data_IF_286988837728
#
_entry.id   IF_286988837728
#
_cell.length_a   1.000
_cell.length_b   1.000
_cell.length_c   1.000
_cell.angle_alpha   90.00
_cell.angle_beta   90.00
_cell.angle_gamma   90.00
#
_symmetry.space_group_name_H-M   'P 1'
#
loop_
_entity.id
_entity.type
_entity.pdbx_description
1 polymer ?
#
# COMPACT_ATOMS: atom_id res chain seq x y z
N UNK A 1 6.99 -14.45 11.27
CA UNK A 1 5.76 -14.13 10.87
C UNK A 1 5.58 -15.16 9.84
N UNK A 2 5.93 -15.44 8.05
CA UNK A 2 5.86 -16.38 7.59
C UNK A 2 6.47 -17.79 7.86
N UNK A 3 7.67 -17.79 8.55
CA UNK A 3 8.91 -18.57 9.18
C UNK A 3 8.85 -19.11 10.60
N UNK A 4 7.08 -18.59 11.34
CA UNK A 4 7.36 -18.84 12.46
C UNK A 4 8.12 -17.75 13.50
N UNK A 5 9.52 -17.26 13.20
CA UNK A 5 10.45 -16.77 14.04
C UNK A 5 9.69 -15.15 14.92
N UNK A 6 8.25 -15.06 14.32
CA UNK A 6 8.19 -13.66 15.36
C UNK A 6 6.43 -13.61 15.16
N UNK A 7 5.64 -13.42 16.51
CA UNK A 7 4.45 -13.65 16.53
C UNK A 7 3.51 -12.19 16.07
N UNK A 8 3.66 -11.05 15.99
CA UNK A 8 3.54 -10.04 15.60
C UNK A 8 4.06 -9.05 15.25
N UNK A 9 4.04 -8.21 13.90
CA UNK A 9 4.82 -7.14 13.48
C UNK A 9 3.78 -6.13 12.70
N UNK A 10 4.38 -4.88 12.61
CA UNK A 10 3.83 -3.80 12.30
C UNK A 10 4.41 -4.04 10.62
N UNK A 11 3.18 -4.26 9.85
CA UNK A 11 3.61 -3.88 8.57
C UNK A 11 2.37 -3.16 7.52
N UNK A 12 2.89 -3.03 6.61
CA UNK A 12 1.92 -2.40 5.17
C UNK A 12 0.62 -3.38 4.62
N UNK A 13 -0.47 -3.15 4.67
CA UNK A 13 -1.28 -3.80 4.01
C UNK A 13 -1.11 -5.15 3.17
N UNK A 14 -0.20 -4.48 1.75
CA UNK A 14 -0.02 -5.51 0.73
C UNK A 14 0.86 -5.97 1.17
N UNK A 15 2.07 -6.16 2.00
CA UNK A 15 2.68 -7.18 2.40
C UNK A 15 2.00 -8.29 3.22
N UNK A 16 1.33 -8.00 4.04
CA UNK A 16 0.29 -8.85 5.26
C UNK A 16 -0.85 -9.86 4.22
N UNK A 17 -1.26 -9.31 2.82
CA UNK A 17 -1.75 -10.24 1.89
C UNK A 17 -0.48 -11.54 1.47
N UNK A 18 0.56 -10.60 0.81
CA UNK A 18 1.18 -11.90 0.78
C UNK A 18 1.95 -13.10 1.62
N UNK A 19 1.96 -12.48 3.54
CA UNK A 19 2.45 -13.35 4.10
C UNK A 19 1.26 -14.04 4.57
N UNK A 20 0.24 -13.78 4.43
CA UNK A 20 -0.99 -14.54 4.64
C UNK A 20 -1.29 -15.47 3.76
N UNK A 21 -0.85 -15.39 2.38
CA UNK A 21 -1.31 -16.01 1.01
C UNK A 21 0.15 -17.52 1.66
N UNK A 22 1.01 -17.27 1.99
CA UNK A 22 2.26 -17.60 2.13
C UNK A 22 2.16 -18.75 3.73
N UNK A 23 1.42 -18.10 4.28
CA UNK A 23 1.26 -18.89 5.71
C UNK A 23 -0.18 -18.61 6.54
N UNK A 24 -1.32 -19.53 5.65
CA UNK A 24 -2.62 -19.13 6.26
C UNK A 24 -3.01 -18.73 7.64
N UNK A 25 -1.89 -19.06 8.54
CA UNK A 25 -2.15 -18.92 9.97
C UNK A 25 -2.16 -17.37 10.31
N UNK A 26 -1.36 -16.53 9.92
CA UNK A 26 -1.22 -15.04 9.66
C UNK A 26 -2.28 -14.35 10.05
N UNK A 27 -3.13 -13.16 9.96
CA UNK A 27 -4.27 -12.15 10.13
C UNK A 27 -3.63 -10.82 10.39
N UNK A 28 -4.22 -10.54 9.49
CA UNK A 28 -4.11 -8.47 9.68
C UNK A 28 -5.35 -8.22 10.42
N UNK A 29 -4.84 -6.64 10.76
CA UNK A 29 -5.47 -6.04 11.63
C UNK A 29 -4.95 -4.43 11.39
N UNK A 30 -6.21 -3.42 11.42
CA UNK A 30 -5.88 -1.90 11.66
C UNK A 30 -6.30 -1.93 13.05
N UNK A 31 -5.81 -1.48 13.85
CA UNK A 31 -5.83 -0.22 14.95
C UNK A 31 -7.69 -0.35 15.26
N UNK A 32 -8.06 0.05 16.53
CA UNK A 32 -9.71 0.47 16.28
C UNK A 32 -9.13 2.33 16.44
N UNK A 33 -7.99 2.68 16.99
CA UNK A 33 -7.58 4.29 17.50
C UNK A 33 -7.41 4.78 16.24
N UNK A 34 -7.28 3.68 14.53
CA UNK A 34 -7.15 4.23 13.18
C UNK A 34 -5.48 3.86 12.89
N UNK A 35 -5.09 4.21 11.64
CA UNK A 35 -3.43 3.57 11.24
C UNK A 35 -3.20 4.85 10.18
N UNK A 36 -2.44 4.55 9.42
CA UNK A 36 -1.48 5.39 8.00
C UNK A 36 -2.52 4.63 7.29
N UNK A 37 -3.39 5.80 6.01
CA UNK A 37 -3.49 5.78 4.78
C UNK A 37 -2.49 6.29 3.92
N UNK A 38 -1.87 5.22 3.10
CA UNK A 38 -0.48 5.68 2.08
C UNK A 38 -1.10 5.75 0.64
N UNK A 39 -0.65 5.63 -0.41
CA UNK A 39 -0.50 6.06 -1.65
C UNK A 39 1.03 6.14 -2.37
N UNK A 40 1.37 4.83 -3.17
CA UNK A 40 2.49 5.28 -3.81
C UNK A 40 1.92 5.76 -5.16
N UNK A 41 2.65 6.74 -5.81
CA UNK A 41 2.30 7.41 -7.12
C UNK A 41 2.74 7.80 -7.92
N UNK A 42 3.14 7.41 -9.49
CA UNK A 42 3.69 7.66 -10.42
C UNK A 42 3.97 9.30 -10.97
N UNK A 43 5.12 9.56 -10.51
CA UNK A 43 5.52 11.40 -10.99
C UNK A 43 6.39 11.44 -12.06
N UNK A 44 6.73 12.41 -12.95
CA UNK A 44 7.56 12.78 -14.01
C UNK A 44 8.59 14.04 -13.49
N UNK A 45 9.80 13.56 -13.10
CA UNK A 45 10.28 15.01 -12.64
C UNK A 45 10.84 15.97 -14.06
N UNK A 46 11.04 16.85 -12.82
CA UNK A 46 11.04 18.57 -13.81
C UNK A 46 11.90 18.27 -15.29
N UNK A 47 13.39 17.81 -14.50
CA UNK A 47 14.44 17.45 -15.83
C UNK A 47 14.40 15.92 -16.69
N UNK A 48 13.30 15.64 -16.76
CA UNK A 48 13.06 14.46 -17.91
C UNK A 48 13.65 14.53 -18.86
N UNK A 49 14.24 14.04 -19.64
CA UNK A 49 14.66 14.10 -21.05
C UNK A 49 13.23 13.55 -22.08
N UNK A 50 12.67 12.43 -21.00
CA UNK A 50 11.84 11.46 -21.62
C UNK A 50 10.37 11.92 -21.39
N UNK A 51 9.77 12.85 -21.46
CA UNK A 51 8.89 13.16 -20.70
C UNK A 51 7.59 12.35 -21.53
N UNK A 52 7.43 12.11 -23.23
CA UNK A 52 6.69 11.39 -23.65
C UNK A 52 6.37 10.10 -23.51
N UNK A 53 7.87 9.73 -23.27
CA UNK A 53 7.72 8.09 -22.78
C UNK A 53 7.49 7.61 -21.72
N UNK A 54 7.58 8.84 -20.75
CA UNK A 54 7.02 8.67 -19.23
C UNK A 54 5.64 8.65 -18.99
N UNK A 55 4.79 9.95 -20.25
CA UNK A 55 3.30 9.75 -19.98
C UNK A 55 2.82 8.61 -20.83
N UNK A 56 3.31 8.12 -21.76
CA UNK A 56 3.24 6.90 -22.44
C UNK A 56 3.06 5.95 -21.62
N UNK A 57 3.67 5.29 -20.73
CA UNK A 57 4.24 4.72 -19.74
C UNK A 57 3.18 5.02 -18.43
N UNK A 58 2.86 6.58 -18.10
CA UNK A 58 1.55 5.94 -17.48
C UNK A 58 0.57 5.68 -17.83
N UNK A 59 -0.22 6.01 -19.00
CA UNK A 59 -0.94 5.51 -19.68
C UNK A 59 -1.23 4.28 -20.23
N UNK A 60 -0.21 3.43 -19.82
CA UNK A 60 -0.33 2.42 -20.21
C UNK A 60 -0.63 1.46 -18.81
N UNK A 61 0.07 2.37 -17.50
CA UNK A 61 -0.39 2.14 -16.66
C UNK A 61 -2.14 1.78 -15.90
N UNK A 62 -2.21 2.65 -16.56
CA UNK A 62 -3.91 3.40 -16.27
C UNK A 62 -4.65 2.73 -17.11
N UNK A 63 -4.22 1.81 -18.24
CA UNK A 63 -5.14 0.74 -18.72
C UNK A 63 -5.94 -0.49 -17.45
N UNK A 64 -7.00 -0.54 -17.70
CA UNK A 64 -7.59 -1.23 -17.04
C UNK A 64 -7.08 -2.83 -16.62
N UNK A 65 -6.30 -3.07 -18.14
CA UNK A 65 -6.18 -4.82 -17.92
C UNK A 65 -4.79 -4.67 -17.19
N UNK A 66 -3.79 -3.64 -17.40
CA UNK A 66 -2.72 -3.41 -17.20
C UNK A 66 -2.79 -3.41 -15.91
N UNK A 67 -3.61 -2.75 -15.12
CA UNK A 67 -3.45 -2.32 -13.63
C UNK A 67 -4.23 -3.52 -13.03
N UNK A 68 -5.38 -4.36 -13.73
CA UNK A 68 -5.55 -5.64 -13.40
C UNK A 68 -4.58 -6.54 -13.39
N UNK A 69 -3.86 -6.68 -14.23
CA UNK A 69 -2.46 -7.83 -13.71
C UNK A 69 -1.67 -7.59 -13.11
N UNK A 70 -1.17 -5.95 -12.69
CA UNK A 70 -0.71 -5.63 -11.88
C UNK A 70 -0.80 -5.60 -10.21
N UNK A 71 -2.47 -5.45 -10.03
CA UNK A 71 -3.23 -5.25 -8.46
C UNK A 71 -3.02 -7.71 -8.44
N UNK A 72 -3.55 -7.67 -9.44
CA UNK A 72 -3.24 -9.53 -9.14
C UNK A 72 -2.10 -9.86 -9.07
N UNK A 73 -0.94 -9.65 -9.69
CA UNK A 73 0.66 -9.84 -9.49
C UNK A 73 0.68 -9.44 -7.80
N UNK A 74 0.99 -8.15 -7.99
CA UNK A 74 1.22 -7.66 -6.76
C UNK A 74 0.45 -7.68 -5.22
N UNK A 75 -0.76 -7.85 -5.48
CA UNK A 75 -1.45 -7.85 -3.68
C UNK A 75 -2.03 -6.46 -3.09
N UNK A 76 -1.26 -5.54 -4.12
CA UNK A 76 -1.84 -4.08 -3.30
C UNK A 76 -3.09 -3.10 -4.28
N UNK A 77 -4.16 -2.65 -3.23
CA UNK A 77 -5.33 -2.44 -3.53
C UNK A 77 -5.13 -1.67 -4.87
N UNK A 78 -5.90 -1.29 -6.03
CA UNK A 78 -5.99 -0.40 -7.04
C UNK A 78 -6.99 0.58 -7.29
N UNK A 79 -6.36 1.89 -7.09
CA UNK A 79 -7.15 3.13 -7.39
C UNK A 79 -8.27 2.89 -8.33
N UNK A 80 -7.49 2.41 -9.35
CA UNK A 80 -8.19 2.10 -10.79
C UNK A 80 -9.30 1.32 -11.13
N UNK A 81 -10.46 2.20 -10.76
CA UNK A 81 -12.29 1.58 -10.67
C UNK A 81 -12.52 1.02 -11.69
N UNK A 82 -12.10 0.70 -13.13
CA UNK A 82 -12.37 0.25 -14.22
C UNK A 82 -11.23 -1.09 -13.74
N UNK A 83 -10.38 -1.35 -13.34
CA UNK A 83 -9.69 -2.37 -12.92
C UNK A 83 -10.63 -3.02 -11.69
N UNK A 84 -10.78 -2.49 -11.02
CA UNK A 84 -11.80 -2.79 -9.48
C UNK A 84 -12.33 -3.81 -10.46
N UNK A 85 -13.46 -3.32 -11.31
CA UNK A 85 -14.50 -4.24 -11.59
C UNK A 85 -14.53 -5.09 -12.40
N UNK A 86 -13.51 -4.99 -12.40
CA UNK A 86 -12.69 -7.00 -13.24
C UNK A 86 -12.05 -7.78 -12.41
N UNK A 87 -12.27 -7.54 -11.40
CA UNK A 87 -11.26 -8.07 -10.43
C UNK A 87 -12.41 -9.09 -9.50
N UNK A 88 -11.82 -10.60 -9.66
CA UNK A 88 -12.41 -11.68 -8.68
C UNK A 88 -13.13 -11.38 -7.69
N UNK A 89 -13.99 -12.36 -7.43
CA UNK A 89 -14.90 -11.49 -6.01
C UNK A 89 -14.14 -12.28 -4.87
N UNK A 90 -13.19 -13.05 -4.83
CA UNK A 90 -12.67 -13.41 -3.89
C UNK A 90 -11.48 -12.37 -3.30
N UNK A 91 -10.86 -11.45 -4.16
CA UNK A 91 -10.27 -10.37 -3.90
C UNK A 91 -11.12 -9.57 -3.57
N UNK A 92 -12.25 -9.16 -4.31
CA UNK A 92 -13.00 -8.11 -3.70
C UNK A 92 -13.38 -7.94 -2.32
N UNK A 93 -13.56 -9.11 -1.96
CA UNK A 93 -14.43 -9.78 -0.74
C UNK A 93 -13.40 -9.59 0.46
N UNK A 94 -12.26 -9.58 -0.03
CA UNK A 94 -10.33 -9.80 1.15
C UNK A 94 -10.75 -8.17 1.63
N UNK A 95 -11.13 -8.36 2.99
CA UNK A 95 -10.91 -6.41 4.05
C UNK A 95 -9.33 -6.86 4.20
N UNK A 96 -8.34 -7.26 4.09
CA UNK A 96 -7.49 -7.07 3.68
C UNK A 96 -6.63 -6.26 2.77
N UNK A 97 -7.08 -6.72 1.62
CA UNK A 97 -7.21 -5.83 0.17
C UNK A 97 -7.80 -4.75 -0.19
N UNK A 98 -9.44 -4.85 0.76
CA UNK A 98 -10.68 -3.72 0.38
C UNK A 98 -11.17 -3.71 1.41
N UNK A 99 -10.58 -2.69 2.48
CA UNK A 99 -10.96 -2.76 3.91
C UNK A 99 -12.63 -1.93 3.71
N UNK A 100 -13.30 -2.45 4.85
CA UNK A 100 -14.66 -1.72 4.76
C UNK A 100 -14.46 0.24 5.32
N UNK A 101 -14.91 0.57 4.61
CA UNK A 101 -15.21 1.98 5.07
C UNK A 101 -14.87 2.62 6.28
N UNK A 102 -15.64 1.79 7.24
CA UNK A 102 -15.33 2.25 8.57
C UNK A 102 -14.21 1.92 9.30
N UNK A 103 -13.23 1.16 8.53
CA UNK A 103 -11.63 1.19 8.52
C UNK A 103 -10.71 2.47 8.07
N UNK A 104 -11.41 2.66 6.91
CA UNK A 104 -10.92 4.03 6.12
C UNK A 104 -11.03 5.52 7.10
N UNK A 105 -12.34 5.38 7.20
CA UNK A 105 -12.90 6.51 7.90
C UNK A 105 -12.21 6.93 9.48
N UNK A 106 -11.47 6.41 10.21
CA UNK A 106 -10.64 5.89 10.95
C UNK A 106 -8.91 6.45 11.14
N UNK A 107 -8.60 5.99 9.36
CA UNK A 107 -7.11 6.46 9.11
C UNK A 107 -6.91 7.79 9.17
N UNK A 108 -5.96 7.81 8.96
CA UNK A 108 -5.28 9.63 8.35
C UNK A 108 -4.10 9.00 7.39
N UNK A 109 -3.77 10.23 6.78
CA UNK A 109 -2.96 10.39 5.94
C UNK A 109 -1.92 11.18 6.50
N UNK A 110 -0.87 10.51 6.94
CA UNK A 110 0.16 11.33 6.96
C UNK A 110 0.98 12.73 5.85
N UNK A 111 0.99 13.99 6.87
CA UNK A 111 1.06 14.78 5.84
C UNK A 111 2.89 15.31 5.48
N UNK A 112 3.18 15.71 5.14
CA UNK A 112 4.60 16.78 4.88
C UNK A 112 4.38 17.54 5.84
N UNK A 113 5.88 17.39 7.07
CA UNK A 113 6.05 18.42 8.27
C UNK A 113 7.44 19.19 7.39
N UNK A 114 7.60 19.17 6.50
CA UNK A 114 8.42 20.27 6.29
C UNK A 114 9.82 19.83 7.01
N UNK A 115 10.68 20.97 7.48
CA UNK A 115 12.05 21.16 8.28
C UNK A 115 11.44 20.11 9.68
N UNK A 116 10.05 20.02 10.20
CA UNK A 116 10.10 19.60 11.48
C UNK A 116 9.74 17.83 11.64
N UNK A 117 10.08 17.54 10.11
CA UNK A 117 10.68 15.59 9.92
C UNK A 117 11.89 15.70 10.08
N UNK A 118 12.88 16.54 11.09
CA UNK A 118 14.44 16.45 11.64
C UNK A 118 14.01 15.43 13.04
N UNK A 119 13.09 16.00 13.64
CA UNK A 119 13.06 15.94 14.93
C UNK A 119 12.49 14.64 14.93
N UNK A 120 11.15 13.77 14.27
CA UNK A 120 10.75 12.59 13.82
C UNK A 120 12.33 11.54 13.40
N UNK A 121 12.94 12.15 12.95
CA UNK A 121 14.17 10.90 12.41
C UNK A 121 14.92 10.76 13.50
N UNK A 122 15.39 12.73 13.98
CA UNK A 122 16.23 12.10 15.33
C UNK A 122 15.46 10.75 16.53
N UNK A 123 14.28 10.86 16.75
CA UNK A 123 13.62 10.30 17.68
C UNK A 123 13.87 9.09 17.46
N UNK A 124 13.09 8.71 15.85
CA UNK A 124 13.60 7.34 15.36
C UNK A 124 14.92 6.77 15.12
N UNK A 125 15.80 7.84 15.08
CA UNK A 125 17.46 7.02 15.53
C UNK A 125 17.93 6.74 16.93
N UNK A 126 17.25 7.71 17.25
CA UNK A 126 17.83 7.18 19.08
C UNK A 126 17.06 5.66 19.41
N UNK A 127 16.17 5.58 19.23
CA UNK A 127 15.31 4.03 19.36
C UNK A 127 16.08 3.30 18.68
N UNK A 128 16.53 3.18 17.47
CA UNK A 128 17.10 2.18 16.55
C UNK A 128 18.65 1.98 17.21
N UNK A 129 18.87 2.92 18.05
CA UNK A 129 20.63 3.14 18.35
C UNK A 129 20.45 2.39 19.36
N UNK A 130 19.34 2.23 20.62
CA UNK A 130 19.13 1.24 22.02
C UNK A 130 18.79 -0.04 21.90
#
# INVERSE_FOLDING_TARGET
>A
MIAGNGALAIVYSGDAVWCIEENPVLAYAVPDEGSNIWFDNIIIPKNSKHTAEAEAFINFLCDAEVALKNTEFIGYSTPNEAAMALLEPEMLLNEVYNPPNEVIERCEVFHDLGEFVSVYNEAWNRIKAA
#
